data_IF_207394264509
#
_entry.id   IF_207394264509
#
_cell.length_a   1.000
_cell.length_b   1.000
_cell.length_c   1.000
_cell.angle_alpha   90.00
_cell.angle_beta   90.00
_cell.angle_gamma   90.00
#
_symmetry.space_group_name_H-M   'P 1'
#
loop_
_entity.id
_entity.type
_entity.pdbx_description
1 polymer ?
#
# COMPACT_ATOMS: atom_id res chain seq x y z
N UNK A 1 -60.44 8.01 8.06
CA UNK A 1 -59.65 8.93 8.70
C UNK A 1 -58.19 7.83 8.81
N UNK A 2 -58.66 6.58 9.70
CA UNK A 2 -56.94 5.81 10.14
C UNK A 2 -56.31 5.43 9.19
N UNK A 3 -56.91 4.66 7.99
CA UNK A 3 -56.30 3.97 7.19
C UNK A 3 -55.54 5.10 6.19
N UNK A 4 -55.93 6.59 6.34
CA UNK A 4 -55.12 7.60 5.52
C UNK A 4 -53.65 7.83 5.97
N UNK A 5 -54.12 8.13 7.47
CA UNK A 5 -52.74 8.41 8.69
C UNK A 5 -51.98 6.74 8.95
N UNK A 6 -52.34 5.54 8.29
CA UNK A 6 -51.53 4.43 8.69
C UNK A 6 -50.48 4.93 7.34
N UNK A 7 -51.27 4.95 5.71
CA UNK A 7 -50.62 5.18 4.39
C UNK A 7 -50.00 6.21 4.30
N UNK A 8 -49.94 7.48 5.08
CA UNK A 8 -48.87 8.63 5.34
C UNK A 8 -47.43 7.92 6.45
N UNK A 9 -48.19 7.91 7.25
CA UNK A 9 -46.73 6.91 8.27
C UNK A 9 -45.90 5.87 7.88
N UNK A 10 -46.61 4.92 7.29
CA UNK A 10 -46.12 4.00 6.69
C UNK A 10 -44.87 4.61 5.23
N UNK A 11 -45.65 5.60 4.48
CA UNK A 11 -45.07 5.98 3.56
C UNK A 11 -43.78 6.60 3.74
N UNK A 12 -43.60 7.62 5.07
CA UNK A 12 -42.91 8.44 5.22
C UNK A 12 -41.83 7.75 6.05
N UNK A 13 -42.20 6.44 6.55
CA UNK A 13 -41.32 6.03 7.09
C UNK A 13 -40.47 5.06 6.26
N UNK A 14 -40.97 4.45 5.04
CA UNK A 14 -40.45 3.69 3.94
C UNK A 14 -39.57 4.64 3.14
N UNK A 15 -39.90 5.64 3.08
CA UNK A 15 -39.06 7.24 2.35
C UNK A 15 -38.09 7.16 3.36
N UNK A 16 -37.73 7.52 4.42
CA UNK A 16 -36.68 7.52 5.26
C UNK A 16 -35.95 6.88 5.55
N UNK A 17 -36.27 5.35 5.73
CA UNK A 17 -35.90 4.34 5.85
C UNK A 17 -34.92 3.88 4.74
N UNK A 18 -35.20 4.12 2.89
CA UNK A 18 -34.90 4.26 1.82
C UNK A 18 -33.94 5.18 1.66
N UNK A 19 -34.07 6.15 2.57
CA UNK A 19 -33.04 7.72 2.15
C UNK A 19 -32.02 7.09 3.36
N UNK A 20 -31.99 6.69 4.54
CA UNK A 20 -31.28 6.49 5.18
C UNK A 20 -30.15 4.99 4.73
N UNK A 21 -30.76 4.42 4.23
CA UNK A 21 -30.40 2.93 3.95
C UNK A 21 -29.22 3.12 2.47
N UNK A 22 -29.65 4.41 1.60
CA UNK A 22 -28.88 5.24 0.51
C UNK A 22 -27.90 5.85 0.89
N UNK A 23 -28.10 6.01 2.44
CA UNK A 23 -27.33 7.31 2.61
C UNK A 23 -25.83 6.68 3.30
N UNK A 24 -25.84 5.11 3.71
CA UNK A 24 -24.85 4.67 4.23
C UNK A 24 -24.51 4.23 2.88
N UNK A 25 -22.78 4.80 3.04
CA UNK A 25 -21.99 4.57 1.78
C UNK A 25 -21.48 3.65 2.50
N UNK A 26 -21.78 2.27 1.29
CA UNK A 26 -21.77 1.31 1.53
C UNK A 26 -19.89 0.91 2.07
N UNK A 27 -19.98 -0.11 2.47
CA UNK A 27 -18.48 0.29 3.23
C UNK A 27 -17.35 -0.25 1.73
N UNK A 28 -16.44 0.16 1.01
CA UNK A 28 -15.73 0.24 0.02
C UNK A 28 -14.70 -1.05 0.04
N UNK A 29 -14.99 -1.25 1.50
CA UNK A 29 -14.06 -2.74 1.73
C UNK A 29 -15.04 -3.51 1.17
N UNK A 30 -16.19 -4.08 1.06
CA UNK A 30 -16.93 -4.75 0.46
C UNK A 30 -16.64 -5.13 -1.22
N UNK A 31 -16.55 -3.71 -1.82
CA UNK A 31 -16.58 -3.87 -3.10
C UNK A 31 -15.45 -4.82 -3.99
N UNK A 32 -15.79 -5.29 -4.79
CA UNK A 32 -14.88 -6.36 -5.95
C UNK A 32 -13.39 -5.61 -6.44
N UNK A 33 -14.04 -4.25 -6.42
CA UNK A 33 -12.80 -3.02 -7.08
C UNK A 33 -11.97 -3.07 -6.34
N UNK A 34 -12.33 -3.05 -4.64
CA UNK A 34 -11.21 -2.72 -3.56
C UNK A 34 -10.54 -3.85 -3.25
N UNK A 35 -11.03 -4.94 -3.52
CA UNK A 35 -10.20 -6.36 -3.54
C UNK A 35 -8.97 -6.55 -4.98
N UNK A 36 -9.78 -6.64 -5.80
CA UNK A 36 -9.01 -6.52 -6.74
C UNK A 36 -7.77 -5.44 -7.77
N UNK A 37 -7.75 -4.38 -6.44
CA UNK A 37 -6.97 -3.12 -6.91
C UNK A 37 -5.88 -3.68 -5.74
N UNK A 38 -6.22 -4.35 -4.38
CA UNK A 38 -5.51 -4.46 -3.30
C UNK A 38 -4.36 -5.54 -3.72
N UNK A 39 -5.44 -6.91 -4.85
CA UNK A 39 -4.76 -8.00 -5.09
C UNK A 39 -3.49 -7.57 -6.01
N UNK A 40 -3.57 -6.79 -6.84
CA UNK A 40 -2.56 -6.14 -8.11
C UNK A 40 -1.58 -5.92 -7.45
N UNK A 41 -1.57 -4.66 -6.55
CA UNK A 41 -0.77 -3.96 -5.62
C UNK A 41 0.16 -5.57 -4.33
N UNK A 42 -0.68 -5.90 -4.34
CA UNK A 42 -0.09 -6.92 -3.42
C UNK A 42 1.23 -8.37 -4.43
N UNK A 43 0.65 -8.13 -5.63
CA UNK A 43 1.55 -9.34 -6.30
C UNK A 43 2.29 -8.34 -7.16
N UNK A 44 2.24 -6.52 -7.34
CA UNK A 44 3.23 -5.85 -7.71
C UNK A 44 4.59 -6.05 -6.38
N UNK A 45 4.12 -6.30 -5.06
CA UNK A 45 4.89 -5.91 -3.93
C UNK A 45 5.59 -7.34 -3.61
N UNK A 46 4.66 -8.27 -4.19
CA UNK A 46 5.47 -9.92 -4.32
C UNK A 46 6.72 -9.83 -5.08
N UNK A 47 6.45 -9.20 -6.18
CA UNK A 47 7.46 -9.31 -7.39
C UNK A 47 8.56 -8.37 -6.84
N UNK A 48 8.43 -7.18 -6.25
CA UNK A 48 9.58 -5.89 -5.67
C UNK A 48 10.56 -6.63 -4.30
N UNK A 49 9.47 -7.48 -3.60
CA UNK A 49 10.33 -8.66 -2.88
C UNK A 49 11.26 -10.03 -2.95
N UNK A 50 10.95 -10.25 -4.39
CA UNK A 50 11.98 -11.34 -5.24
C UNK A 50 12.64 -10.56 -5.94
N UNK A 51 12.62 -9.40 -6.25
CA UNK A 51 13.60 -8.66 -7.30
C UNK A 51 14.63 -7.76 -5.89
N UNK A 52 14.36 -7.66 -4.93
CA UNK A 52 15.03 -7.40 -3.76
C UNK A 52 15.82 -8.42 -3.64
N UNK A 53 15.68 -9.99 -3.09
CA UNK A 53 16.34 -11.24 -3.21
C UNK A 53 17.38 -11.44 -4.24
N UNK A 54 16.54 -11.22 -5.43
CA UNK A 54 17.47 -11.36 -6.64
C UNK A 54 19.05 -10.37 -6.65
N UNK A 55 18.86 -8.98 -6.93
CA UNK A 55 19.22 -7.91 -6.38
C UNK A 55 21.07 -8.65 -5.51
N UNK A 56 20.58 -9.20 -4.50
CA UNK A 56 21.68 -9.47 -3.20
C UNK A 56 22.15 -10.45 -3.50
N UNK A 57 21.40 -11.35 -4.43
CA UNK A 57 22.62 -12.62 -5.68
C UNK A 57 23.87 -11.74 -6.02
N UNK A 58 23.24 -10.76 -6.72
CA UNK A 58 23.95 -10.01 -7.62
C UNK A 58 24.95 -9.38 -7.08
N UNK A 59 24.26 -8.25 -6.14
CA UNK A 59 25.51 -7.68 -5.17
C UNK A 59 26.77 -8.61 -4.51
N UNK A 60 26.36 -9.94 -3.35
CA UNK A 60 26.83 -10.33 -2.75
C UNK A 60 28.09 -11.43 -3.65
N UNK A 61 27.86 -11.52 -4.86
CA UNK A 61 28.93 -12.19 -5.46
C UNK A 61 29.69 -13.46 -4.89
N UNK A 62 29.74 -14.46 -4.40
CA UNK A 62 30.27 -15.05 -3.28
C UNK A 62 30.77 -14.67 -2.14
N UNK A 63 30.96 -13.73 -2.06
CA UNK A 63 32.42 -13.08 -1.01
C UNK A 63 31.13 -13.06 0.31
N UNK A 64 31.82 -13.46 1.68
CA UNK A 64 31.38 -13.45 2.73
C UNK A 64 31.84 -12.48 3.45
N UNK A 65 32.76 -11.34 3.22
CA UNK A 65 33.20 -10.69 4.03
C UNK A 65 31.75 -10.13 5.33
N UNK A 66 32.55 -10.04 6.69
CA UNK A 66 31.50 -9.52 7.39
C UNK A 66 30.77 -7.74 7.24
N UNK A 67 31.97 -7.21 6.24
CA UNK A 67 31.05 -5.80 5.64
C UNK A 67 30.35 -6.08 4.94
N UNK A 68 30.35 -7.12 3.69
CA UNK A 68 29.50 -7.49 3.01
C UNK A 68 28.16 -7.59 3.37
N UNK A 69 28.41 -8.75 4.57
CA UNK A 69 27.03 -9.11 5.36
C UNK A 69 26.51 -8.14 5.90
N UNK A 70 26.74 -7.00 6.47
CA UNK A 70 26.38 -5.72 6.82
C UNK A 70 25.69 -5.27 5.69
N UNK A 71 26.47 -4.67 5.26
CA UNK A 71 25.41 -3.93 4.07
C UNK A 71 24.21 -4.40 3.40
N UNK A 72 24.64 -6.01 2.87
CA UNK A 72 23.18 -6.50 2.37
C UNK A 72 22.05 -6.48 3.69
N UNK A 73 22.30 -6.29 4.73
CA UNK A 73 21.47 -6.20 6.15
C UNK A 73 20.74 -4.65 5.95
N UNK A 74 21.89 -3.69 5.63
CA UNK A 74 21.60 -2.42 5.32
C UNK A 74 20.53 -2.38 4.04
N UNK A 75 20.50 -2.61 3.45
CA UNK A 75 20.01 -2.99 1.94
C UNK A 75 18.49 -3.47 1.88
N UNK A 76 18.74 -4.71 3.08
CA UNK A 76 17.44 -4.85 2.75
C UNK A 76 16.30 -3.92 4.14
N UNK A 77 16.76 -3.64 4.81
CA UNK A 77 16.40 -2.58 5.37
C UNK A 77 15.16 -1.90 4.99
N UNK A 78 16.05 -1.27 3.69
CA UNK A 78 16.14 0.27 3.37
C UNK A 78 15.44 -0.39 2.12
N UNK A 79 15.24 -1.79 1.86
CA UNK A 79 14.26 -1.93 0.56
C UNK A 79 12.88 -2.44 0.76
N UNK A 80 12.76 -3.00 2.49
CA UNK A 80 11.92 -3.40 2.98
C UNK A 80 11.10 -2.37 3.84
N UNK A 81 11.65 -0.84 4.13
CA UNK A 81 11.24 0.41 4.62
C UNK A 81 10.63 1.00 3.43
N UNK A 82 11.26 1.27 2.30
CA UNK A 82 10.96 1.55 0.81
C UNK A 82 9.67 0.75 0.24
N UNK A 83 9.81 -0.38 0.34
CA UNK A 83 8.74 -1.11 -0.36
C UNK A 83 6.77 -1.27 0.78
N UNK A 84 7.86 -0.76 2.00
CA UNK A 84 6.02 -0.33 3.11
C UNK A 84 5.87 0.91 2.95
N UNK A 85 6.74 1.85 2.96
CA UNK A 85 6.20 3.18 1.87
C UNK A 85 5.17 3.00 0.27
N UNK A 86 6.32 1.96 -0.09
CA UNK A 86 5.50 2.13 -1.65
C UNK A 86 4.01 1.61 -1.30
N UNK A 87 3.44 0.56 -0.38
CA UNK A 87 2.13 -0.21 -0.18
C UNK A 87 1.69 1.02 0.46
N UNK A 88 2.05 1.64 1.94
CA UNK A 88 1.02 2.92 2.34
C UNK A 88 0.58 4.11 1.23
N UNK A 89 1.26 3.71 -0.23
CA UNK A 89 1.12 5.16 -1.26
C UNK A 89 -0.31 4.54 -1.98
N UNK A 90 0.07 2.93 -1.96
CA UNK A 90 -1.16 2.24 -3.33
C UNK A 90 -1.55 1.80 -3.20
N UNK A 91 -1.54 1.16 -1.57
CA UNK A 91 -2.91 0.05 -1.43
C UNK A 91 -4.06 1.25 -1.01
N UNK A 92 -5.23 0.27 -1.27
CA UNK A 92 -6.18 0.60 -1.01
C UNK A 92 -6.56 1.00 0.14
N UNK A 93 -7.35 2.28 0.59
CA UNK A 93 -7.49 2.64 2.38
C UNK A 93 -8.68 3.26 2.23
N UNK A 94 -9.37 3.26 3.23
CA UNK A 94 -10.68 3.77 3.38
C UNK A 94 -10.67 5.13 4.22
N UNK A 95 -9.43 5.64 4.85
CA UNK A 95 -9.21 6.48 5.47
C UNK A 95 -8.32 8.01 4.98
N UNK A 96 -8.28 9.19 4.84
CA UNK A 96 -7.02 10.03 4.59
C UNK A 96 -5.95 9.93 4.65
N UNK A 97 -5.01 9.50 3.79
CA UNK A 97 -3.66 9.14 4.02
C UNK A 97 -3.06 10.70 4.69
N UNK A 98 -1.77 10.22 5.59
CA UNK A 98 -1.03 11.57 5.70
C UNK A 98 -0.63 12.58 4.60
N UNK A 99 -0.57 13.64 3.97
CA UNK A 99 0.30 14.41 3.59
C UNK A 99 1.60 13.78 2.82
N UNK A 100 2.31 13.72 4.01
CA UNK A 100 3.20 13.57 3.34
C UNK A 100 3.50 12.13 2.39
N UNK A 101 2.63 10.96 2.61
CA UNK A 101 2.07 9.82 2.17
C UNK A 101 1.72 10.23 0.64
N UNK A 102 0.39 10.87 0.74
CA UNK A 102 -0.26 11.16 -0.55
C UNK A 102 0.42 11.88 -1.56
N UNK A 103 1.48 13.22 -1.16
CA UNK A 103 1.96 14.34 -1.86
C UNK A 103 3.29 13.39 -2.73
N UNK A 104 2.84 13.47 -3.88
CA UNK A 104 4.07 12.83 -5.08
C UNK A 104 5.41 13.60 -4.60
N UNK A 105 6.05 13.29 -3.25
CA UNK A 105 7.42 13.72 -3.14
C UNK A 105 8.42 12.62 -3.77
N UNK A 106 8.85 13.12 -4.63
CA UNK A 106 9.39 12.46 -5.86
C UNK A 106 10.74 11.83 -5.05
N UNK A 107 11.00 13.31 -4.47
CA UNK A 107 12.27 13.14 -3.61
C UNK A 107 12.63 11.83 -2.92
N UNK A 108 11.57 11.48 -1.97
CA UNK A 108 11.73 10.18 -0.83
C UNK A 108 11.76 8.89 -2.39
N UNK A 109 11.38 8.81 -3.31
CA UNK A 109 11.63 7.77 -4.30
C UNK A 109 13.63 8.00 -4.75
N UNK A 110 13.90 9.31 -5.56
CA UNK A 110 15.04 9.09 -5.44
C UNK A 110 16.05 9.38 -4.12
N UNK A 111 15.78 9.56 -2.75
CA UNK A 111 16.41 8.59 -2.01
C UNK A 111 16.54 7.45 -1.54
N UNK A 112 15.49 7.19 -1.48
CA UNK A 112 15.42 5.56 -1.12
C UNK A 112 16.24 4.82 -2.54
N UNK A 113 16.17 5.06 -3.93
CA UNK A 113 16.76 4.53 -5.04
C UNK A 113 18.36 4.94 -4.51
N UNK A 114 18.78 5.91 -4.49
CA UNK A 114 19.93 6.53 -4.28
C UNK A 114 20.93 5.60 -2.93
N UNK A 115 20.24 5.73 -2.39
CA UNK A 115 20.83 4.43 -1.03
C UNK A 115 21.10 3.40 -1.04
N UNK A 116 19.56 2.49 -1.99
CA UNK A 116 19.56 1.09 -2.40
C UNK A 116 21.35 1.27 -3.42
N UNK A 117 21.18 2.11 -4.83
CA UNK A 117 22.23 1.65 -4.93
C UNK A 117 23.64 2.19 -4.70
N UNK A 118 23.53 3.32 -3.65
CA UNK A 118 24.69 2.93 -2.87
C UNK A 118 25.11 1.86 -1.76
N UNK A 119 24.39 1.07 -1.07
CA UNK A 119 24.77 -0.20 -0.87
C UNK A 119 24.80 -0.87 -2.41
N UNK A 120 24.50 -0.77 -2.88
CA UNK A 120 25.02 -2.20 -3.99
C UNK A 120 26.14 -1.83 -5.07
N UNK A 121 26.19 -0.48 -5.05
CA UNK A 121 27.65 -0.20 -5.27
C UNK A 121 28.93 -0.45 -4.65
N UNK A 122 28.60 0.18 -3.21
CA UNK A 122 29.75 -0.39 -2.14
C UNK A 122 29.95 -2.04 -1.73
N UNK A 123 29.20 -2.49 -1.45
CA UNK A 123 29.10 -3.75 -1.38
C UNK A 123 29.87 -4.70 -2.27
N UNK A 124 29.50 -4.27 -3.45
CA UNK A 124 30.39 -4.87 -4.71
C UNK A 124 31.82 -4.78 -5.18
N UNK A 125 32.05 -3.52 -4.23
CA UNK A 125 34.07 -3.05 -3.86
C UNK A 125 34.42 -3.64 -3.00
N UNK A 126 33.59 -4.08 -2.31
CA UNK A 126 34.48 -4.33 -0.58
C UNK A 126 34.05 -6.46 -0.88
#
# INVERSE_FOLDING_TARGET
MYLLLAAVVSGTGWFLFRRWRNRQAADQRLSAAFWRNSLVVLLAYLLYLLAGGFLTRLMAGFNTSGLANLLLVGFYLVWIAYGALWLLRFLPHTGRKPAWIDGSRFWLDVLGIAVLLGFAVVARLV
#
